data_IF_251235497208
#
_entry.id   IF_251235497208
#
_cell.length_a   1.000
_cell.length_b   1.000
_cell.length_c   1.000
_cell.angle_alpha   90.00
_cell.angle_beta   90.00
_cell.angle_gamma   90.00
#
_symmetry.space_group_name_H-M   'P 1'
#
loop_
_entity.id
_entity.type
_entity.pdbx_description
1 polymer ?
#
# COMPACT_ATOMS: atom_id res chain seq x y z
N UNK A 1 10.20 -4.37 -9.43
CA UNK A 1 8.72 -5.25 -9.47
C UNK A 1 8.17 -3.77 -8.41
N UNK A 2 7.14 -2.85 -8.68
CA UNK A 2 6.86 -2.14 -7.17
C UNK A 2 5.64 -3.32 -6.52
N UNK A 3 5.98 -3.36 -5.26
CA UNK A 3 4.97 -4.26 -4.39
C UNK A 3 3.73 -3.60 -4.45
N UNK A 4 2.59 -4.61 -4.87
CA UNK A 4 1.02 -4.30 -5.23
C UNK A 4 1.09 -4.25 -3.72
N UNK A 5 0.54 -3.44 -3.02
CA UNK A 5 -0.34 -3.17 -1.24
C UNK A 5 -1.45 -4.80 -1.09
N UNK A 6 -1.62 -5.01 -0.21
CA UNK A 6 -2.26 -5.84 0.97
C UNK A 6 -3.20 -5.37 0.61
N UNK A 7 -4.67 -5.80 0.76
CA UNK A 7 -5.85 -5.35 1.76
C UNK A 7 -5.53 -4.23 2.64
N UNK A 8 -4.91 -4.60 3.85
CA UNK A 8 -5.21 -4.25 5.04
C UNK A 8 -3.62 -2.86 4.27
N UNK A 9 -2.70 -3.28 3.97
CA UNK A 9 -2.22 -2.39 3.46
C UNK A 9 -2.92 -0.64 2.53
N UNK A 10 -3.37 -1.38 2.23
CA UNK A 10 -4.29 -0.53 1.45
C UNK A 10 -5.39 -0.16 1.89
N UNK A 11 -5.95 -0.42 3.05
CA UNK A 11 -7.00 -0.05 3.59
C UNK A 11 -6.44 1.34 5.03
N UNK A 12 -5.23 0.62 5.38
CA UNK A 12 -4.08 2.31 6.42
C UNK A 12 -3.79 2.62 5.68
N UNK A 13 -3.77 3.24 3.77
CA UNK A 13 -3.27 4.20 3.08
C UNK A 13 -4.76 5.21 2.89
N UNK A 14 -5.77 4.39 2.71
CA UNK A 14 -7.13 4.98 2.52
C UNK A 14 -7.52 5.74 3.82
N UNK A 15 -7.40 5.09 4.60
CA UNK A 15 -7.16 6.02 6.33
C UNK A 15 -6.39 6.95 6.28
N UNK A 16 -5.71 6.68 6.18
CA UNK A 16 -4.39 7.93 6.25
C UNK A 16 -4.77 9.30 5.29
N UNK A 17 -4.81 8.58 3.88
CA UNK A 17 -5.36 10.31 3.53
C UNK A 17 -6.47 10.56 3.97
N UNK A 18 -7.66 10.06 4.11
CA UNK A 18 -9.03 10.55 4.73
C UNK A 18 -8.75 11.33 5.61
N UNK A 19 -7.89 10.90 7.02
CA UNK A 19 -7.38 11.99 7.87
C UNK A 19 -6.58 12.93 7.42
N UNK A 20 -5.93 12.85 6.63
CA UNK A 20 -4.80 14.38 6.70
C UNK A 20 -5.03 15.13 5.56
N UNK A 21 -5.34 14.64 4.33
CA UNK A 21 -5.91 15.03 3.52
C UNK A 21 -7.37 15.63 3.16
N UNK A 22 -8.47 14.90 3.70
CA UNK A 22 -9.41 14.74 3.56
C UNK A 22 -10.15 13.84 1.82
N UNK A 23 -9.35 13.22 1.79
CA UNK A 23 -9.74 12.11 0.33
C UNK A 23 -10.47 11.37 1.33
N UNK A 24 -11.39 10.86 1.31
CA UNK A 24 -12.35 9.71 1.95
C UNK A 24 -13.55 9.57 0.67
N UNK A 25 -13.38 8.37 0.46
CA UNK A 25 -13.26 7.54 -0.88
C UNK A 25 -14.95 7.36 -0.61
N UNK A 26 -16.29 7.52 -1.28
CA UNK A 26 -16.95 6.59 -0.56
C UNK A 26 -16.83 4.70 -0.24
N UNK A 27 -18.27 4.38 0.33
CA UNK A 27 -17.88 3.11 0.66
C UNK A 27 -17.85 2.13 -0.49
N UNK A 28 -18.45 2.29 -1.67
CA UNK A 28 -17.93 1.61 -3.05
C UNK A 28 -16.69 1.52 -3.80
N UNK A 29 -16.73 2.51 -3.59
CA UNK A 29 -15.11 2.75 -3.74
C UNK A 29 -13.97 2.35 -3.36
N UNK A 30 -14.19 3.04 -2.00
CA UNK A 30 -13.31 2.19 -0.61
C UNK A 30 -13.10 0.46 -0.72
N UNK A 31 -14.65 0.19 -1.03
CA UNK A 31 -13.98 -1.44 -0.91
C UNK A 31 -13.35 -1.86 -2.23
N UNK A 32 -13.42 -1.24 -3.76
CA UNK A 32 -13.02 -1.72 -4.87
C UNK A 32 -11.21 -1.65 -4.27
N UNK A 33 -11.00 -0.10 -3.85
CA UNK A 33 -9.51 0.47 -3.52
C UNK A 33 -8.66 -1.20 -2.67
N UNK A 34 -9.23 -1.66 -1.95
CA UNK A 34 -9.34 -2.28 -1.03
C UNK A 34 -9.00 -3.76 -1.55
N UNK A 35 -9.87 -4.00 -2.50
CA UNK A 35 -9.99 -5.49 -2.92
C UNK A 35 -9.08 -5.89 -3.84
N UNK A 36 -8.90 -4.76 -4.89
CA UNK A 36 -8.23 -4.88 -5.92
C UNK A 36 -7.32 -3.52 -6.24
N UNK A 37 -6.29 -3.56 -4.97
CA UNK A 37 -5.62 -2.27 -4.84
C UNK A 37 -4.55 -1.83 -6.26
N UNK A 38 -4.48 -0.68 -6.85
CA UNK A 38 -4.01 -0.34 -8.40
C UNK A 38 -2.64 -0.78 -7.72
N UNK A 39 -2.02 -1.11 -9.26
CA UNK A 39 -0.71 -1.92 -8.85
C UNK A 39 1.06 -1.25 -8.81
N UNK A 40 0.46 0.27 -8.72
CA UNK A 40 1.71 1.07 -8.64
C UNK A 40 1.20 2.63 -8.04
N UNK A 41 2.33 3.32 -7.89
CA UNK A 41 1.74 4.63 -6.64
C UNK A 41 0.76 5.31 -7.94
N UNK A 42 1.28 5.31 -9.72
CA UNK A 42 0.74 6.59 -10.12
C UNK A 42 -0.95 5.86 -10.02
N UNK A 43 -0.95 4.98 -10.46
CA UNK A 43 -2.33 3.99 -10.69
C UNK A 43 -3.06 4.07 -9.37
N UNK A 44 -2.82 4.43 -8.55
CA UNK A 44 -3.43 4.53 -6.83
C UNK A 44 -3.76 6.27 -6.70
N UNK A 45 -2.65 6.45 -6.45
CA UNK A 45 -2.47 8.31 -6.90
C UNK A 45 -4.17 8.78 -7.72
N UNK A 46 -4.19 8.15 -8.58
CA UNK A 46 -4.87 9.18 -9.66
C UNK A 46 -6.37 8.01 -9.26
N UNK A 47 -6.73 6.30 -8.78
CA UNK A 47 -7.72 6.33 -8.65
C UNK A 47 -8.34 6.69 -7.60
N UNK A 48 -7.54 7.25 -6.10
CA UNK A 48 -8.17 7.85 -5.16
C UNK A 48 -8.63 8.92 -5.40
N UNK A 49 -7.78 9.90 -6.14
CA UNK A 49 -8.30 11.43 -6.55
C UNK A 49 -10.12 11.20 -7.04
N UNK A 50 -9.78 10.45 -8.33
CA UNK A 50 -11.11 9.76 -9.01
C UNK A 50 -12.27 9.37 -8.48
N UNK A 51 -12.20 8.40 -7.16
CA UNK A 51 -13.18 8.11 -6.12
C UNK A 51 -13.43 8.79 -5.19
N UNK A 52 -12.90 9.78 -5.16
CA UNK A 52 -12.99 10.60 -4.17
C UNK A 52 -14.81 11.91 -4.69
N UNK A 53 -15.75 11.47 -4.65
CA UNK A 53 -16.96 12.23 -4.82
C UNK A 53 -17.23 13.63 -5.25
N UNK A 54 -15.86 13.99 -4.50
CA UNK A 54 -15.90 15.90 -4.76
C UNK A 54 -15.13 15.63 -6.00
N UNK A 55 -14.41 14.95 -6.68
CA UNK A 55 -13.29 14.77 -8.13
C UNK A 55 -14.14 14.57 -9.02
N UNK A 56 -15.09 14.26 -9.82
CA UNK A 56 -15.23 13.63 -11.04
C UNK A 56 -14.64 14.88 -12.34
N UNK A 57 -14.89 15.80 -11.57
CA UNK A 57 -14.15 17.10 -12.73
C UNK A 57 -13.03 17.69 -11.81
N UNK A 58 -13.21 18.01 -11.01
CA UNK A 58 -11.84 18.82 -10.56
C UNK A 58 -10.59 18.96 -10.69
N UNK A 59 -10.21 19.93 -11.31
CA UNK A 59 -8.60 20.66 -11.39
C UNK A 59 -8.22 20.59 -10.05
N UNK A 60 -7.67 19.34 -9.18
CA UNK A 60 -7.41 19.46 -8.37
C UNK A 60 -5.55 20.14 -8.56
N UNK A 61 -5.16 21.01 -7.55
CA UNK A 61 -4.19 21.49 -7.57
C UNK A 61 -3.04 20.49 -7.53
N UNK A 62 -1.80 21.13 -8.26
CA UNK A 62 -0.57 20.28 -8.34
C UNK A 62 -0.06 19.70 -6.96
N UNK A 63 -0.01 20.61 -5.94
CA UNK A 63 0.13 20.68 -4.58
C UNK A 63 -0.59 19.91 -4.01
N UNK A 64 -1.87 19.68 -3.96
CA UNK A 64 -2.55 18.51 -3.90
C UNK A 64 -2.12 17.14 -4.28
N UNK A 65 -2.40 17.30 -5.42
CA UNK A 65 -1.86 15.55 -6.32
C UNK A 65 -0.49 15.23 -5.67
N UNK A 66 0.51 16.60 -5.72
CA UNK A 66 2.04 15.92 -4.96
C UNK A 66 2.16 15.36 -3.31
N UNK A 67 0.97 16.03 -2.73
CA UNK A 67 0.28 15.53 -1.42
C UNK A 67 -0.11 14.25 -1.19
N UNK A 68 -0.57 13.79 -2.33
CA UNK A 68 -1.85 12.59 -2.05
C UNK A 68 -0.54 11.36 -2.48
N UNK A 69 0.28 11.64 -3.71
CA UNK A 69 1.43 10.89 -4.35
C UNK A 69 2.30 10.56 -3.26
N UNK A 70 2.87 12.01 -2.45
CA UNK A 70 3.98 11.71 -1.47
C UNK A 70 3.36 10.14 -0.63
N UNK A 71 2.09 10.59 0.26
CA UNK A 71 1.79 9.50 1.30
C UNK A 71 1.38 7.90 0.45
N UNK A 72 1.14 8.27 -0.76
CA UNK A 72 1.15 6.84 -1.61
C UNK A 72 2.24 6.19 -1.54
N UNK A 73 3.73 7.07 -1.45
CA UNK A 73 4.96 6.30 -1.82
C UNK A 73 5.35 5.96 -1.11
N UNK A 74 4.98 6.77 0.39
CA UNK A 74 5.55 6.23 1.66
C UNK A 74 5.07 4.86 1.82
N UNK A 75 3.63 4.38 1.48
CA UNK A 75 3.12 3.22 1.86
C UNK A 75 3.66 2.27 1.27
N UNK A 76 3.88 2.45 -0.12
CA UNK A 76 4.49 1.59 -0.49
C UNK A 76 5.81 1.41 -0.83
N UNK A 77 7.05 2.15 -0.16
CA UNK A 77 8.43 1.73 0.07
C UNK A 77 7.99 1.08 1.36
N UNK A 78 6.91 1.24 2.60
CA UNK A 78 6.98 0.71 4.16
C UNK A 78 6.46 -0.92 3.57
N UNK A 79 5.85 -1.22 2.27
CA UNK A 79 5.05 -2.28 1.85
C UNK A 79 6.50 -3.31 1.18
N UNK A 80 7.75 -2.47 0.84
CA UNK A 80 8.62 -3.29 0.31
C UNK A 80 9.69 -3.78 1.08
N UNK A 81 9.59 -2.62 2.20
CA UNK A 81 10.80 -3.05 3.39
C UNK A 81 10.27 -4.03 4.04
N UNK A 82 8.94 -3.80 4.62
CA UNK A 82 8.31 -5.10 5.30
C UNK A 82 8.69 -6.24 4.50
N UNK A 83 8.13 -6.29 3.47
CA UNK A 83 8.94 -7.64 2.54
C UNK A 83 9.98 -8.12 2.68
N UNK A 84 10.83 -7.17 2.19
CA UNK A 84 12.29 -7.96 3.14
C UNK A 84 12.91 -7.86 4.31
N UNK A 85 12.22 -7.84 5.27
CA UNK A 85 12.50 -8.03 6.64
C UNK A 85 11.96 -9.42 6.49
N UNK A 86 10.84 -9.64 6.01
CA UNK A 86 9.98 -11.41 6.31
C UNK A 86 10.79 -12.07 5.53
N UNK A 87 11.41 -12.08 4.38
CA UNK A 87 12.26 -12.65 3.36
C UNK A 87 14.23 -12.96 4.36
N UNK A 88 13.75 -12.07 4.98
CA UNK A 88 15.19 -12.17 5.66
C UNK A 88 15.13 -13.27 6.73
N UNK A 89 14.20 -13.24 7.28
CA UNK A 89 14.01 -14.04 8.65
C UNK A 89 14.21 -15.64 8.21
N UNK A 90 13.80 -15.83 6.93
CA UNK A 90 13.54 -17.14 6.11
C UNK A 90 14.81 -18.36 6.34
N UNK A 91 16.05 -17.15 6.11
CA UNK A 91 17.60 -17.65 5.85
C UNK A 91 18.27 -18.33 7.00
N UNK A 92 17.73 -17.76 8.41
CA UNK A 92 18.24 -18.50 9.17
C UNK A 92 17.95 -19.79 9.95
N UNK A 93 16.85 -20.24 9.45
CA UNK A 93 15.91 -22.01 9.97
C UNK A 93 16.64 -22.96 10.10
N UNK A 94 17.73 -23.04 8.45
CA UNK A 94 18.50 -24.70 8.36
C UNK A 94 19.50 -24.90 8.56
N UNK A 95 19.68 -25.06 10.16
CA UNK A 95 20.87 -26.21 10.49
C UNK A 95 20.46 -26.70 11.54
N UNK A 96 19.48 -27.84 11.99
CA UNK A 96 19.78 -27.99 13.12
C UNK A 96 18.84 -29.45 13.23
N UNK A 97 19.55 -30.67 11.92
CA UNK A 97 19.25 -32.11 12.35
C UNK A 97 19.88 -32.84 11.71
N UNK A 98 21.77 -32.67 11.86
CA UNK A 98 22.39 -33.47 11.74
C UNK A 98 23.42 -33.57 12.80
N UNK A 99 23.56 -34.68 13.89
CA UNK A 99 24.23 -35.06 14.45
C UNK A 99 23.69 -36.50 15.31
N UNK A 100 23.78 -38.06 14.83
CA UNK A 100 24.60 -38.86 15.49
C UNK A 100 23.16 -39.07 16.97
N UNK A 101 23.31 -40.26 17.26
CA UNK A 101 24.16 -41.15 17.59
C UNK A 101 23.49 -42.70 17.50
N UNK A 102 24.35 -43.41 16.98
CA UNK A 102 24.19 -44.91 16.94
C UNK A 102 24.36 -45.74 18.58
N UNK A 103 23.51 -46.30 19.06
CA UNK A 103 24.08 -47.44 20.51
C UNK A 103 22.74 -48.80 19.97
#
# INVERSE_FOLDING_TARGET
MIPVLTSIQADALLDELCRTLGFCPPLEALETLTRQPPPDIEAFTDAVIRADALAPECDISLRLYRQVRAIVTAHFHQAEDARQRVSSYQSDSVDSHSNRIRH
#
